data_IF_843608651530
#
_entry.id   IF_843608651530
#
_cell.length_a   1.000
_cell.length_b   1.000
_cell.length_c   1.000
_cell.angle_alpha   90.00
_cell.angle_beta   90.00
_cell.angle_gamma   90.00
#
_symmetry.space_group_name_H-M   'P 1'
#
loop_
_entity.id
_entity.type
_entity.pdbx_description
1 polymer ?
#
# COMPACT_ATOMS: atom_id res chain seq x y z
N UNK A 1 9.46 26.53 33.92
CA UNK A 1 10.30 26.28 32.52
C UNK A 1 9.46 24.94 31.83
N UNK A 2 9.28 25.80 30.42
CA UNK A 2 7.93 25.14 29.59
C UNK A 2 9.15 24.00 28.97
N UNK A 3 8.45 22.91 29.22
CA UNK A 3 9.55 21.71 28.50
C UNK A 3 9.58 22.02 26.75
N UNK A 4 10.34 22.55 26.50
CA UNK A 4 10.53 22.64 24.57
C UNK A 4 10.11 21.67 24.16
N UNK A 5 9.15 21.38 23.42
CA UNK A 5 8.09 20.21 22.76
C UNK A 5 8.92 20.09 21.62
N UNK A 6 8.96 19.12 21.04
CA UNK A 6 9.55 19.07 19.57
C UNK A 6 8.70 19.92 18.52
N UNK A 7 9.38 20.98 18.09
CA UNK A 7 9.24 21.82 16.91
C UNK A 7 9.59 21.54 15.42
N UNK A 8 9.31 20.50 15.37
CA UNK A 8 9.81 20.31 14.00
C UNK A 8 9.20 20.34 12.51
N UNK A 9 9.16 21.06 11.76
CA UNK A 9 8.95 21.55 10.56
C UNK A 9 8.61 20.66 9.22
N UNK A 10 9.12 19.56 9.96
CA UNK A 10 8.73 17.84 9.05
C UNK A 10 8.88 16.74 9.54
N UNK A 11 8.11 15.88 9.02
CA UNK A 11 8.19 14.45 9.79
C UNK A 11 9.53 14.06 9.76
N UNK A 12 9.41 13.79 11.14
CA UNK A 12 11.09 12.97 11.23
C UNK A 12 10.40 11.52 11.72
N UNK A 13 11.39 10.62 11.00
CA UNK A 13 10.91 8.75 10.93
C UNK A 13 12.22 8.29 10.84
N UNK A 14 12.12 7.05 12.37
CA UNK A 14 13.27 6.58 12.02
C UNK A 14 12.63 4.88 12.70
N UNK A 15 12.92 4.16 13.80
CA UNK A 15 12.12 2.90 14.40
C UNK A 15 10.31 3.48 14.27
N UNK A 16 10.31 4.50 14.02
CA UNK A 16 8.48 5.28 14.51
C UNK A 16 8.70 6.97 13.04
N UNK A 17 7.58 7.24 13.58
CA UNK A 17 7.99 9.04 13.18
C UNK A 17 6.64 10.04 14.00
N UNK A 18 7.41 11.04 14.12
CA UNK A 18 6.60 12.25 14.53
C UNK A 18 6.23 13.19 13.89
N UNK A 19 4.80 13.72 13.42
CA UNK A 19 4.63 14.88 12.45
C UNK A 19 4.84 16.35 13.16
N UNK A 20 5.14 17.33 12.22
CA UNK A 20 4.65 18.63 12.52
C UNK A 20 3.96 18.54 13.49
N UNK A 21 4.12 19.72 15.06
CA UNK A 21 2.79 20.28 15.91
C UNK A 21 1.62 20.71 15.33
N UNK A 22 0.51 20.31 15.26
CA UNK A 22 -0.59 21.14 14.98
C UNK A 22 -1.28 21.28 16.64
N UNK A 23 -1.17 22.74 16.89
CA UNK A 23 -1.55 23.44 18.02
C UNK A 23 -0.39 22.81 19.17
N UNK A 24 -1.10 22.31 19.87
CA UNK A 24 -1.13 21.24 21.07
C UNK A 24 -0.54 20.23 21.12
N UNK A 25 -0.74 19.76 19.80
CA UNK A 25 -0.89 17.88 19.83
C UNK A 25 -0.07 17.97 18.39
N UNK A 26 0.43 16.43 18.58
CA UNK A 26 1.24 16.51 17.59
C UNK A 26 1.08 14.72 17.66
N UNK A 27 1.29 13.86 16.18
CA UNK A 27 0.90 12.81 16.20
C UNK A 27 2.20 11.72 15.26
N UNK A 28 2.10 10.43 16.41
CA UNK A 28 3.47 9.99 15.98
C UNK A 28 2.86 8.50 15.72
N UNK A 29 3.74 7.49 15.21
CA UNK A 29 3.26 5.90 14.63
C UNK A 29 4.43 5.79 13.90
N UNK A 30 4.36 4.14 13.81
CA UNK A 30 3.47 3.59 13.85
C UNK A 30 3.82 2.18 14.56
N UNK A 31 3.20 1.35 14.92
CA UNK A 31 3.06 0.21 15.17
C UNK A 31 2.54 -0.88 13.71
N UNK A 32 3.19 -2.06 13.80
CA UNK A 32 3.21 -2.51 12.36
C UNK A 32 2.61 -3.95 12.83
N UNK A 33 1.92 -4.88 12.85
CA UNK A 33 1.41 -5.92 13.12
C UNK A 33 1.13 -6.95 11.44
N UNK A 34 1.88 -7.34 11.22
CA UNK A 34 0.97 -8.29 9.83
C UNK A 34 -0.10 -9.17 9.65
N UNK A 35 -0.33 -9.96 10.94
CA UNK A 35 -0.82 -11.00 11.53
C UNK A 35 -1.65 -10.41 12.67
N UNK A 36 -2.15 -9.48 13.11
CA UNK A 36 -2.95 -8.75 14.18
C UNK A 36 -3.67 -7.59 13.52
N UNK A 37 -5.48 -8.21 13.67
CA UNK A 37 -6.35 -8.14 13.11
C UNK A 37 -7.82 -7.61 14.02
N UNK A 38 -6.54 -7.15 15.42
CA UNK A 38 -7.57 -6.68 16.62
C UNK A 38 -7.76 -5.37 16.15
N UNK A 39 -9.00 -4.40 16.39
CA UNK A 39 -9.57 -2.99 16.08
C UNK A 39 -9.27 -2.33 17.68
N UNK A 40 -9.43 -2.79 18.21
CA UNK A 40 -9.23 -2.29 19.89
C UNK A 40 -8.12 -1.48 19.74
N UNK A 41 -8.04 -0.43 20.31
CA UNK A 41 -6.94 -0.02 20.86
C UNK A 41 -6.41 -0.02 22.28
N UNK A 42 -4.44 -0.16 22.60
CA UNK A 42 -4.21 -0.61 23.08
C UNK A 42 -3.22 -0.39 23.85
N UNK A 43 -3.20 -0.02 25.25
CA UNK A 43 -2.29 0.88 26.13
C UNK A 43 -0.74 0.55 25.55
N UNK A 44 -0.58 -0.70 25.20
CA UNK A 44 0.62 -1.39 24.86
C UNK A 44 1.33 -0.78 23.61
N UNK A 45 0.83 -0.46 22.39
CA UNK A 45 1.03 -0.12 21.60
C UNK A 45 1.23 1.20 21.40
N UNK A 46 0.57 2.09 22.13
CA UNK A 46 0.90 3.48 22.42
C UNK A 46 1.94 3.40 23.09
N UNK A 47 2.60 2.89 24.20
CA UNK A 47 3.91 2.67 24.80
C UNK A 47 5.03 2.27 24.40
N UNK A 48 4.63 1.26 22.98
CA UNK A 48 5.55 0.93 21.98
C UNK A 48 5.63 2.26 20.86
N UNK A 49 5.10 3.00 20.18
CA UNK A 49 4.79 4.10 19.65
C UNK A 49 5.64 5.29 20.20
N UNK A 50 5.63 5.26 21.21
CA UNK A 50 6.17 5.91 22.23
C UNK A 50 8.00 6.01 22.55
N UNK A 51 8.06 4.24 22.79
CA UNK A 51 9.62 4.04 22.81
C UNK A 51 10.18 3.70 21.15
N UNK A 52 9.41 4.08 20.08
CA UNK A 52 9.99 4.20 18.95
C UNK A 52 10.35 5.62 18.45
N UNK A 53 9.94 6.65 19.41
CA UNK A 53 10.03 8.01 18.75
C UNK A 53 11.35 8.55 19.39
N UNK A 54 11.63 7.95 21.00
CA UNK A 54 12.35 8.42 22.20
C UNK A 54 13.61 9.26 21.87
N UNK A 55 14.52 8.75 20.57
CA UNK A 55 15.43 9.82 20.14
C UNK A 55 14.80 10.78 19.60
N UNK A 56 14.11 11.29 19.37
CA UNK A 56 13.39 12.38 18.99
C UNK A 56 12.90 13.10 20.36
N UNK A 57 12.25 12.92 21.25
CA UNK A 57 11.46 13.37 22.37
C UNK A 57 12.32 13.19 23.86
N UNK A 58 13.41 12.30 23.50
CA UNK A 58 13.97 11.58 25.15
C UNK A 58 13.33 11.56 25.63
N UNK A 59 13.16 11.60 27.38
CA UNK A 59 12.95 10.80 28.55
C UNK A 59 11.89 11.65 28.95
N UNK A 60 10.93 12.97 27.79
CA UNK A 60 10.04 13.80 28.00
C UNK A 60 8.95 12.70 28.54
N UNK A 61 8.50 12.86 29.52
CA UNK A 61 6.74 12.56 30.37
C UNK A 61 5.84 13.34 29.09
N UNK A 62 5.12 12.07 28.01
CA UNK A 62 4.99 12.83 26.99
C UNK A 62 3.08 11.95 27.77
N UNK A 63 1.66 12.67 27.57
CA UNK A 63 0.86 12.62 27.60
C UNK A 63 0.10 11.63 26.29
N UNK A 64 0.01 10.43 26.49
CA UNK A 64 -1.44 9.84 25.18
C UNK A 64 -2.63 10.61 25.38
N UNK A 65 -3.25 11.34 24.02
CA UNK A 65 -4.54 12.14 24.53
C UNK A 65 -5.71 11.10 23.53
N UNK A 66 -4.88 10.45 22.59
CA UNK A 66 -5.99 9.29 22.10
C UNK A 66 -5.30 8.76 21.30
N UNK A 67 -5.77 7.48 20.26
CA UNK A 67 -5.02 6.82 19.55
C UNK A 67 -6.08 6.18 18.36
N UNK A 68 -5.50 5.55 17.70
CA UNK A 68 -6.08 5.12 16.37
C UNK A 68 -5.74 3.99 15.62
N UNK A 69 -6.20 2.76 15.61
CA UNK A 69 -5.59 1.47 15.13
C UNK A 69 -6.40 1.53 13.65
N UNK A 70 -5.89 1.09 12.60
CA UNK A 70 -6.29 1.18 11.37
C UNK A 70 -5.87 -0.01 10.38
N UNK A 71 -6.36 -0.73 9.44
CA UNK A 71 -6.02 -1.85 8.45
C UNK A 71 -5.87 -0.90 7.29
N UNK A 72 -4.47 -1.57 6.61
CA UNK A 72 -3.80 -1.11 5.30
C UNK A 72 -3.65 -2.33 4.35
N UNK A 73 -4.52 -2.10 3.49
CA UNK A 73 -3.79 -3.30 2.20
C UNK A 73 -3.10 -2.97 1.32
N UNK A 74 -2.01 -4.53 1.60
CA UNK A 74 -1.46 -4.31 0.66
C UNK A 74 -0.75 -5.72 -0.19
N UNK A 75 -0.01 -5.49 -1.35
CA UNK A 75 0.28 -6.37 -1.93
C UNK A 75 1.15 -7.94 -1.45
N UNK A 76 1.55 -8.56 -1.84
CA UNK A 76 2.45 -9.83 -1.84
C UNK A 76 3.89 -8.83 -2.04
N UNK A 77 3.67 -8.27 -3.16
CA UNK A 77 5.08 -7.00 -3.95
C UNK A 77 5.16 -5.67 -2.78
N UNK A 78 3.81 -5.38 -2.52
CA UNK A 78 4.30 -4.01 -1.70
C UNK A 78 4.07 -2.73 -2.99
N UNK A 79 3.50 -3.31 -4.48
CA UNK A 79 3.27 -2.75 -5.35
C UNK A 79 1.47 -2.71 -5.45
N UNK A 80 1.05 -1.27 -5.94
CA UNK A 80 -0.35 -1.57 -5.72
C UNK A 80 -0.96 -2.40 -6.83
N UNK A 81 -2.64 -2.66 -6.46
CA UNK A 81 -2.63 -3.38 -7.79
C UNK A 81 -3.90 -2.38 -8.39
N UNK A 82 -3.60 -2.51 -9.57
CA UNK A 82 -4.46 -0.91 -10.78
C UNK A 82 -4.36 -1.63 -12.28
N UNK A 83 -5.71 -1.55 -12.16
CA UNK A 83 -6.08 -1.70 -13.51
C UNK A 83 -7.16 -2.67 -14.15
N UNK A 84 -7.93 -3.12 -15.15
CA UNK A 84 -8.77 -3.72 -15.41
C UNK A 84 -8.69 -4.98 -14.98
N UNK A 85 -9.45 -5.87 -13.91
CA UNK A 85 -9.82 -7.36 -13.41
C UNK A 85 -10.04 -8.20 -14.59
N UNK A 86 -8.79 -9.18 -14.72
CA UNK A 86 -9.11 -10.19 -15.55
C UNK A 86 -9.50 -11.34 -15.38
N UNK A 87 -10.34 -12.29 -16.38
CA UNK A 87 -11.09 -13.30 -16.10
C UNK A 87 -9.85 -14.53 -15.91
N UNK A 88 -10.32 -14.94 -14.32
CA UNK A 88 -9.59 -15.98 -13.93
C UNK A 88 -9.41 -17.39 -14.72
N UNK A 89 -10.45 -17.79 -15.16
CA UNK A 89 -10.44 -19.00 -15.85
C UNK A 89 -9.91 -18.99 -16.84
N UNK A 90 -10.30 -17.49 -17.91
CA UNK A 90 -10.05 -17.68 -18.78
C UNK A 90 -8.44 -17.57 -19.39
N UNK A 91 -8.00 -17.17 -18.37
CA UNK A 91 -6.35 -16.75 -18.25
C UNK A 91 -6.19 -18.47 -17.87
N UNK A 92 -6.27 -18.94 -16.98
CA UNK A 92 -5.98 -20.62 -16.63
C UNK A 92 -5.70 -21.15 -17.61
N UNK A 93 -6.98 -21.32 -18.57
CA UNK A 93 -7.15 -22.11 -19.18
C UNK A 93 -5.96 -21.94 -20.81
N UNK A 94 -5.99 -20.38 -21.30
CA UNK A 94 -5.64 -20.02 -22.11
C UNK A 94 -3.83 -19.98 -21.95
N UNK A 95 -3.80 -19.53 -20.68
CA UNK A 95 -2.37 -19.28 -20.68
C UNK A 95 -1.15 -20.13 -19.54
N UNK A 96 -2.16 -21.82 -19.72
CA UNK A 96 -0.83 -22.63 -19.13
C UNK A 96 0.02 -23.04 -19.37
N UNK A 97 -0.04 -22.73 -20.89
CA UNK A 97 1.26 -23.25 -21.45
C UNK A 97 2.52 -22.31 -21.18
N UNK A 98 1.91 -20.75 -20.78
CA UNK A 98 3.11 -19.93 -20.67
C UNK A 98 4.55 -20.48 -19.59
N UNK A 99 4.12 -21.30 -19.11
CA UNK A 99 5.31 -22.07 -18.31
C UNK A 99 6.34 -22.64 -19.14
N UNK A 100 5.89 -23.24 -20.43
CA UNK A 100 7.05 -23.99 -21.45
C UNK A 100 7.44 -22.31 -22.23
N UNK A 101 6.72 -21.99 -23.21
CA UNK A 101 7.04 -20.78 -24.35
C UNK A 101 6.65 -19.52 -23.92
N UNK A 102 7.05 -19.26 -22.13
CA UNK A 102 7.12 -17.93 -21.91
C UNK A 102 6.72 -16.71 -22.66
N UNK A 103 5.71 -16.79 -23.90
CA UNK A 103 5.09 -16.15 -24.36
C UNK A 103 3.75 -16.53 -24.57
N UNK A 104 2.93 -15.95 -25.04
CA UNK A 104 1.32 -16.37 -25.48
C UNK A 104 0.48 -15.10 -26.54
N UNK A 105 0.33 -15.94 -27.37
CA UNK A 105 -0.44 -14.75 -29.07
C UNK A 105 -1.80 -14.71 -28.28
N UNK A 106 -2.26 -15.25 -27.25
CA UNK A 106 -3.92 -15.05 -26.81
C UNK A 106 -4.07 -13.87 -26.11
N UNK A 107 -4.80 -12.86 -26.32
CA UNK A 107 -5.47 -11.48 -25.81
C UNK A 107 -5.60 -12.01 -24.63
N UNK A 108 -5.26 -11.33 -23.66
CA UNK A 108 -5.92 -11.08 -22.00
C UNK A 108 -7.48 -11.12 -22.20
N UNK A 109 -8.27 -11.68 -21.82
CA UNK A 109 -9.98 -11.12 -21.22
C UNK A 109 -9.94 -10.61 -19.77
N UNK A 110 -10.69 -9.71 -20.38
CA UNK A 110 -10.93 -8.73 -18.65
C UNK A 110 -12.39 -8.97 -18.74
N UNK A 111 -13.01 -8.98 -17.04
CA UNK A 111 -14.57 -8.62 -16.92
C UNK A 111 -14.81 -7.08 -17.00
N UNK A 112 -15.89 -7.19 -18.43
CA UNK A 112 -16.64 -5.92 -18.55
C UNK A 112 -16.74 -4.75 -17.51
N UNK A 113 -16.31 -3.80 -17.87
CA UNK A 113 -16.59 -2.52 -16.87
C UNK A 113 -16.20 -3.22 -15.44
N UNK A 114 -14.89 -3.88 -15.22
CA UNK A 114 -14.17 -4.13 -13.73
C UNK A 114 -13.17 -3.45 -13.34
N UNK A 115 -12.62 -2.58 -13.01
CA UNK A 115 -11.33 -2.13 -12.78
C UNK A 115 -11.30 -2.63 -11.06
N UNK A 116 -9.76 -2.43 -10.48
CA UNK A 116 -9.21 -2.07 -9.55
C UNK A 116 -8.12 -1.21 -9.46
N UNK A 117 -8.35 -0.19 -8.33
CA UNK A 117 -7.39 0.72 -7.66
C UNK A 117 -7.38 -0.03 -6.23
N UNK A 118 -6.31 -0.62 -5.78
CA UNK A 118 -6.65 -0.89 -4.26
C UNK A 118 -4.55 -1.71 -3.86
N UNK A 119 -4.32 -2.08 -2.66
CA UNK A 119 -3.31 -2.39 -2.38
C UNK A 119 -2.13 -1.36 -1.91
N UNK A 120 -2.43 -0.31 -1.71
CA UNK A 120 -1.92 1.06 -1.76
C UNK A 120 -0.99 1.05 -0.43
N UNK A 121 -1.08 0.05 0.29
CA UNK A 121 -0.35 -0.15 1.61
C UNK A 121 -0.17 1.43 1.96
N UNK A 122 1.04 2.22 2.66
CA UNK A 122 1.27 3.04 3.25
C UNK A 122 1.52 4.43 2.45
N UNK A 123 1.49 4.12 0.79
CA UNK A 123 1.79 5.25 -0.22
C UNK A 123 0.23 5.73 -0.36
N UNK A 124 -0.99 5.25 -0.37
CA UNK A 124 -1.79 5.52 -0.35
C UNK A 124 -2.69 6.71 -1.26
N UNK A 125 -1.61 7.96 -0.47
CA UNK A 125 -2.33 9.32 -0.73
C UNK A 125 -2.03 9.73 -2.38
N UNK A 126 -0.87 9.07 -2.74
CA UNK A 126 0.01 9.81 -3.54
C UNK A 126 -0.38 8.58 -4.88
N UNK A 127 -0.31 7.19 -4.57
CA UNK A 127 -0.34 6.19 -5.77
C UNK A 127 -2.39 5.33 -5.76
N UNK A 128 -3.18 6.30 -5.22
CA UNK A 128 -4.10 5.99 -5.56
C UNK A 128 -4.65 7.15 -6.14
N UNK A 129 -4.31 8.25 -6.36
CA UNK A 129 -4.50 9.71 -7.48
C UNK A 129 -3.68 8.78 -8.63
N UNK A 130 -2.52 8.43 -8.53
CA UNK A 130 -1.43 7.82 -9.95
C UNK A 130 -2.55 7.08 -10.70
N UNK A 131 -3.64 5.92 -9.37
CA UNK A 131 -3.72 4.84 -9.96
C UNK A 131 -5.27 5.42 -10.87
N UNK A 132 -5.91 6.26 -10.01
CA UNK A 132 -6.90 6.99 -10.86
C UNK A 132 -6.88 7.37 -12.22
N UNK A 133 -5.68 8.18 -12.35
CA UNK A 133 -5.33 8.73 -13.52
C UNK A 133 -4.99 7.50 -14.42
N UNK A 134 -4.31 6.31 -14.49
CA UNK A 134 -4.33 5.20 -15.35
C UNK A 134 -5.61 4.50 -15.39
N UNK A 135 -6.75 4.23 -14.70
CA UNK A 135 -7.65 3.82 -14.75
C UNK A 135 -8.84 4.74 -15.58
N UNK A 136 -8.49 5.65 -15.72
CA UNK A 136 -9.47 6.83 -16.27
C UNK A 136 -9.17 6.88 -18.20
N UNK A 137 -7.33 6.61 -18.27
CA UNK A 137 -7.05 6.28 -19.03
C UNK A 137 -7.30 5.19 -19.93
N UNK A 138 -7.24 3.97 -19.07
CA UNK A 138 -8.31 2.67 -19.51
C UNK A 138 -9.75 2.74 -19.85
N UNK A 139 -10.30 3.50 -19.01
CA UNK A 139 -12.01 3.39 -19.54
C UNK A 139 -12.09 4.43 -20.82
N UNK A 140 -11.35 5.31 -20.77
CA UNK A 140 -11.43 6.24 -22.37
C UNK A 140 -10.55 5.56 -23.12
N UNK A 141 -9.71 4.51 -23.12
CA UNK A 141 -9.14 4.26 -24.06
C UNK A 141 -8.09 5.57 -24.58
N UNK A 142 -7.33 6.16 -23.89
CA UNK A 142 -6.17 6.74 -23.81
C UNK A 142 -4.95 6.12 -23.82
N UNK A 143 -3.53 6.78 -24.42
CA UNK A 143 -2.79 6.59 -24.03
C UNK A 143 -2.35 6.72 -22.87
N UNK A 144 -1.51 5.46 -21.95
CA UNK A 144 -1.27 5.15 -20.57
C UNK A 144 -0.50 6.42 -20.14
N UNK A 145 -0.67 7.21 -18.75
CA UNK A 145 0.41 8.14 -18.26
C UNK A 145 1.33 7.50 -17.87
N UNK A 146 1.84 6.19 -17.82
CA UNK A 146 2.69 5.61 -17.22
C UNK A 146 3.84 4.74 -18.19
N UNK A 147 4.89 4.46 -18.06
CA UNK A 147 5.63 3.74 -19.04
C UNK A 147 4.89 2.11 -18.83
N UNK A 148 4.97 1.18 -20.01
CA UNK A 148 4.85 -0.07 -19.84
C UNK A 148 5.25 -1.14 -18.66
N UNK A 149 6.20 -1.02 -18.20
CA UNK A 149 7.19 -1.23 -16.95
C UNK A 149 6.40 -1.12 -16.27
N UNK A 150 5.71 -0.02 -15.80
CA UNK A 150 5.16 0.59 -14.32
C UNK A 150 3.93 0.03 -14.23
N UNK A 151 2.70 -0.04 -15.73
CA UNK A 151 1.67 -0.63 -15.63
C UNK A 151 1.70 -2.28 -15.87
N UNK A 152 2.55 -3.12 -16.21
CA UNK A 152 2.57 -4.06 -16.12
C UNK A 152 3.02 -4.65 -14.59
N UNK A 153 3.70 -3.57 -13.73
CA UNK A 153 3.98 -3.68 -12.13
C UNK A 153 2.90 -3.36 -11.39
N UNK A 154 2.05 -2.71 -12.18
CA UNK A 154 0.43 -2.56 -11.13
C UNK A 154 -0.61 -3.45 -11.90
N UNK A 155 -0.21 -4.30 -12.62
CA UNK A 155 -1.27 -5.32 -13.22
C UNK A 155 -2.03 -6.41 -12.63
N UNK A 156 -3.23 -6.36 -12.18
CA UNK A 156 -4.06 -7.12 -10.96
C UNK A 156 -3.41 -8.62 -11.37
N UNK A 157 -3.50 -9.12 -12.64
CA UNK A 157 -3.56 -10.41 -13.27
C UNK A 157 -1.76 -10.66 -12.73
N UNK A 158 -0.94 -10.30 -12.26
CA UNK A 158 0.64 -10.42 -12.39
C UNK A 158 0.61 -11.57 -11.46
N UNK A 159 0.11 -11.50 -10.79
CA UNK A 159 0.52 -12.92 -9.19
C UNK A 159 0.01 -14.04 -10.00
N UNK A 160 -1.51 -14.05 -10.70
CA UNK A 160 -1.48 -15.59 -11.52
C UNK A 160 -0.88 -15.47 -12.32
N UNK A 161 -0.26 -14.91 -13.43
CA UNK A 161 0.87 -14.62 -14.47
C UNK A 161 2.01 -15.52 -13.60
N UNK A 162 2.40 -14.66 -12.47
CA UNK A 162 3.58 -14.99 -11.96
C UNK A 162 3.80 -16.89 -11.88
N UNK A 163 2.10 -17.41 -10.95
CA UNK A 163 1.60 -18.74 -10.49
C UNK A 163 2.10 -19.71 -11.71
N UNK A 164 1.55 -19.03 -12.98
CA UNK A 164 1.70 -19.78 -14.25
C UNK A 164 2.71 -19.89 -14.76
N UNK A 165 3.59 -18.59 -14.78
CA UNK A 165 5.19 -19.18 -15.29
C UNK A 165 5.79 -20.24 -14.37
N UNK A 166 5.84 -20.27 -13.31
CA UNK A 166 6.37 -21.61 -12.64
C UNK A 166 5.66 -22.88 -12.65
N UNK A 167 4.91 -22.86 -13.19
CA UNK A 167 3.71 -24.25 -13.35
C UNK A 167 2.93 -24.55 -12.09
N UNK A 168 2.86 -23.77 -10.72
CA UNK A 168 2.15 -23.97 -9.74
C UNK A 168 0.13 -23.80 -9.82
N UNK A 169 -0.26 -23.69 -11.15
CA UNK A 169 -1.21 -23.39 -11.65
C UNK A 169 -1.77 -24.46 -12.53
#
# INVERSE_FOLDING_TARGET
MDKKRLNNKFTLSARGYICPPVGKIQLIGATYDRLDYEKKKRYIDDVKNLENICEFIGSKKTKILDSNVGFRSYSGDRFPIIGALHDKEFFIKNYKAINFTKHSDVYPKHLDGVFINSAHGARGLGTSIMGAYILLDLVLNRPLCVSKEIFNSLNPARFLIRKLKKGLI
#
